data_IF_095684228165
#
_entry.id   IF_095684228165
#
_cell.length_a   1.000
_cell.length_b   1.000
_cell.length_c   1.000
_cell.angle_alpha   90.00
_cell.angle_beta   90.00
_cell.angle_gamma   90.00
#
_symmetry.space_group_name_H-M   'P 1'
#
loop_
_entity.id
_entity.type
_entity.pdbx_description
1 polymer ?
#
# COMPACT_ATOMS: atom_id res chain seq x y z
N UNK A 1 7.15 21.20 -38.34
CA UNK A 1 7.10 21.06 -37.20
C UNK A 1 7.69 20.35 -36.17
N UNK A 2 7.83 20.73 -34.93
CA UNK A 2 8.63 20.21 -33.98
C UNK A 2 8.01 20.55 -32.66
N UNK A 3 8.00 19.22 -31.89
CA UNK A 3 8.17 18.79 -30.46
C UNK A 3 6.84 19.59 -29.37
N UNK A 4 6.31 18.33 -29.25
CA UNK A 4 5.25 18.52 -28.30
C UNK A 4 6.03 18.16 -27.24
N UNK A 5 5.77 19.13 -26.05
CA UNK A 5 7.02 18.66 -24.80
C UNK A 5 5.87 17.44 -24.52
N UNK A 6 7.22 16.11 -23.91
CA UNK A 6 6.11 14.99 -22.79
C UNK A 6 5.51 15.45 -21.78
N UNK A 7 3.82 15.24 -22.25
CA UNK A 7 3.10 15.40 -20.97
C UNK A 7 3.54 13.95 -20.07
N UNK A 8 3.95 14.24 -18.59
CA UNK A 8 4.09 13.06 -17.80
C UNK A 8 2.31 12.99 -17.68
N UNK A 9 1.92 11.74 -17.82
CA UNK A 9 0.38 11.50 -17.41
C UNK A 9 0.78 11.80 -15.86
N UNK A 10 0.06 13.00 -15.70
CA UNK A 10 -0.80 13.13 -14.34
C UNK A 10 -1.61 11.65 -14.01
N UNK A 11 -0.56 10.83 -13.43
CA UNK A 11 -1.68 9.42 -13.58
C UNK A 11 -2.78 9.88 -12.76
N UNK A 12 -4.11 9.48 -13.38
CA UNK A 12 -4.97 9.10 -12.81
C UNK A 12 -5.04 9.37 -11.12
N UNK A 13 -5.65 10.39 -10.73
CA UNK A 13 -5.94 10.11 -9.49
C UNK A 13 -6.49 9.08 -8.36
N UNK A 14 -6.78 8.12 -9.49
CA UNK A 14 -7.77 6.84 -8.84
C UNK A 14 -6.78 5.34 -9.14
N UNK A 15 -6.52 5.35 -9.83
CA UNK A 15 -5.13 4.44 -10.16
C UNK A 15 -4.12 4.02 -8.68
N UNK A 16 -4.43 2.74 -7.93
CA UNK A 16 -4.04 2.69 -6.78
C UNK A 16 -2.26 1.86 -7.12
N UNK A 17 -1.42 2.88 -6.36
CA UNK A 17 -0.20 2.56 -6.42
C UNK A 17 0.50 2.19 -5.39
N UNK A 18 0.88 0.44 -5.95
CA UNK A 18 1.63 -0.62 -5.23
C UNK A 18 2.96 -0.14 -4.50
N UNK A 19 3.40 -0.18 -3.44
CA UNK A 19 4.99 -0.02 -2.94
C UNK A 19 4.94 -1.23 -2.61
N UNK A 20 6.17 -2.17 -2.76
CA UNK A 20 6.74 -3.11 -1.81
C UNK A 20 6.95 -2.51 -0.41
N UNK A 21 6.95 -3.18 0.23
CA UNK A 21 7.86 -2.62 2.07
C UNK A 21 8.06 -3.87 2.54
N UNK A 22 9.11 -3.94 3.53
CA UNK A 22 9.96 -4.94 4.17
C UNK A 22 9.20 -6.01 4.26
N UNK A 23 9.30 -7.12 3.89
CA UNK A 23 8.55 -8.73 4.37
C UNK A 23 8.95 -8.90 5.39
N UNK A 24 8.04 -9.62 6.37
CA UNK A 24 7.69 -9.77 7.77
C UNK A 24 8.26 -11.48 7.89
N UNK A 25 8.79 -11.88 8.88
CA UNK A 25 8.55 -13.33 8.97
C UNK A 25 7.55 -13.73 10.12
N UNK A 26 6.56 -14.49 9.74
CA UNK A 26 5.51 -15.16 10.11
C UNK A 26 5.60 -16.42 9.82
N UNK A 27 5.64 -17.47 11.28
CA UNK A 27 5.09 -18.85 11.35
C UNK A 27 6.68 -19.41 11.05
N UNK A 28 7.83 -19.28 10.56
CA UNK A 28 8.99 -19.33 9.93
C UNK A 28 9.19 -18.79 8.51
N UNK A 29 7.98 -18.74 7.79
CA UNK A 29 7.93 -18.30 6.38
C UNK A 29 7.76 -16.41 7.10
N UNK A 30 8.58 -16.19 5.24
CA UNK A 30 8.91 -14.62 4.48
C UNK A 30 7.77 -14.51 4.42
N UNK A 31 6.56 -13.44 4.67
CA UNK A 31 5.40 -13.00 4.06
C UNK A 31 6.12 -11.59 3.32
N UNK A 32 5.57 -11.58 1.76
CA UNK A 32 5.66 -10.50 1.47
C UNK A 32 4.87 -9.32 1.93
N UNK A 33 5.12 -8.11 1.73
CA UNK A 33 4.37 -6.90 2.05
C UNK A 33 4.46 -6.03 1.09
N UNK A 34 2.82 -5.47 0.66
CA UNK A 34 3.06 -4.36 0.07
C UNK A 34 1.89 -3.41 0.65
N UNK A 35 2.02 -2.34 -0.05
CA UNK A 35 1.13 -1.15 0.34
C UNK A 35 0.50 -0.82 -0.70
N UNK A 36 -1.05 -0.80 -0.93
CA UNK A 36 -1.76 -0.02 -1.82
C UNK A 36 -2.01 1.02 -1.76
N UNK A 37 -2.06 2.16 -2.07
CA UNK A 37 -2.04 3.70 -1.82
C UNK A 37 -2.71 4.50 -3.15
N UNK A 38 -4.12 5.20 -3.08
CA UNK A 38 -4.76 5.83 -3.97
C UNK A 38 -5.41 6.76 -3.16
N UNK A 39 -5.54 7.80 -4.32
CA UNK A 39 -6.27 9.63 -3.90
C UNK A 39 -7.71 8.93 -3.67
N UNK A 40 -8.57 9.26 -3.05
CA UNK A 40 -9.68 8.82 -3.02
C UNK A 40 -11.01 10.31 -3.53
N UNK A 41 -12.11 10.08 -3.85
CA UNK A 41 -12.89 11.15 -4.74
C UNK A 41 -12.93 12.27 -3.77
N UNK A 42 -13.46 11.85 -2.56
CA UNK A 42 -13.31 12.76 -1.66
C UNK A 42 -11.87 13.79 -1.24
N UNK A 43 -10.95 13.47 -2.20
CA UNK A 43 -9.45 14.26 -2.03
C UNK A 43 -8.75 13.08 -0.67
N UNK A 44 -8.99 12.67 -0.04
CA UNK A 44 -8.26 11.97 1.10
C UNK A 44 -7.70 10.74 0.54
N UNK A 45 -5.89 10.69 0.72
CA UNK A 45 -5.55 9.41 0.90
C UNK A 45 -5.70 8.25 1.42
N UNK A 46 -5.80 6.85 0.59
CA UNK A 46 -6.50 5.80 1.38
C UNK A 46 -5.18 5.13 1.00
N UNK A 47 -5.37 4.28 2.53
CA UNK A 47 -4.24 2.94 1.86
C UNK A 47 -4.70 1.50 2.85
N UNK A 48 -4.08 0.81 2.24
CA UNK A 48 -4.05 -1.01 2.54
C UNK A 48 -3.20 -1.92 2.65
N UNK A 49 -2.75 -2.62 3.46
CA UNK A 49 -1.84 -3.61 3.60
C UNK A 49 -2.62 -4.65 2.35
N UNK A 50 -1.09 -5.20 1.82
CA UNK A 50 -1.66 -6.30 1.00
C UNK A 50 -0.32 -7.18 1.76
N UNK A 51 -0.69 -8.77 1.82
CA UNK A 51 0.21 -10.01 2.18
C UNK A 51 0.22 -10.80 1.27
N UNK A 52 1.80 -11.08 1.05
CA UNK A 52 1.88 -12.17 0.30
C UNK A 52 1.98 -11.82 -1.35
N UNK A 53 2.43 -12.21 -1.71
CA UNK A 53 2.74 -12.33 -3.58
C UNK A 53 1.32 -11.60 -4.41
N UNK A 54 1.41 -10.99 -5.52
CA UNK A 54 0.19 -10.49 -6.45
C UNK A 54 -0.28 -11.89 -7.06
N UNK A 55 -1.58 -12.18 -7.14
CA UNK A 55 -1.95 -12.96 -7.71
C UNK A 55 -2.48 -14.19 -7.05
N UNK A 56 -1.88 -14.49 -5.99
CA UNK A 56 -1.33 -15.82 -5.25
C UNK A 56 -2.56 -16.01 -4.14
N UNK A 57 -2.99 -17.36 -3.96
CA UNK A 57 -4.09 -18.16 -3.66
C UNK A 57 -3.40 -17.77 -1.99
N UNK A 58 -2.38 -16.75 -1.95
CA UNK A 58 -2.24 -16.56 -0.17
C UNK A 58 -2.29 -14.96 -0.04
N UNK A 59 -2.36 -14.35 -0.96
CA UNK A 59 -2.63 -12.96 -0.83
C UNK A 59 -3.98 -12.36 0.21
N UNK A 60 -3.51 -11.72 1.06
CA UNK A 60 -4.59 -11.29 2.66
C UNK A 60 -4.38 -9.53 1.99
N UNK A 61 -5.64 -8.97 2.47
CA UNK A 61 -5.59 -7.72 2.06
C UNK A 61 -6.44 -7.31 3.41
N UNK A 62 -6.10 -6.12 3.73
CA UNK A 62 -6.32 -5.39 5.30
C UNK A 62 -7.45 -4.32 4.27
N UNK A 63 -8.49 -3.94 5.53
CA UNK A 63 -9.47 -2.85 4.62
C UNK A 63 -8.50 -1.65 4.38
N UNK A 64 -9.10 -0.41 4.39
CA UNK A 64 -8.50 0.78 3.85
C UNK A 64 -7.77 1.34 5.64
N UNK A 65 -7.06 0.91 6.42
CA UNK A 65 -6.49 1.24 7.37
C UNK A 65 -5.60 2.47 7.66
N UNK A 66 -5.43 3.03 6.68
CA UNK A 66 -4.47 4.15 6.59
C UNK A 66 -5.93 5.26 5.64
N UNK A 67 -5.69 6.38 6.46
CA UNK A 67 -6.99 7.50 5.68
C UNK A 67 -5.71 8.55 6.45
N UNK A 68 -5.25 9.31 5.28
CA UNK A 68 -4.72 11.14 5.77
C UNK A 68 -5.05 11.78 4.42
N UNK A 69 -4.98 13.35 4.93
CA UNK A 69 -5.35 14.63 4.03
C UNK A 69 -3.98 14.76 2.70
N UNK A 70 -2.83 14.18 3.19
CA UNK A 70 -1.36 14.28 2.36
C UNK A 70 -0.89 12.80 1.91
N UNK A 71 -0.05 12.41 1.08
CA UNK A 71 0.35 11.17 0.93
C UNK A 71 1.50 11.30 1.89
N UNK A 72 2.24 12.45 2.22
CA UNK A 72 3.34 12.08 3.54
C UNK A 72 2.75 11.73 4.65
N UNK A 73 1.53 12.15 5.32
CA UNK A 73 0.98 11.82 6.74
C UNK A 73 0.69 10.70 6.35
N UNK A 74 0.28 9.77 5.52
CA UNK A 74 -0.10 8.47 5.16
C UNK A 74 1.62 7.48 5.29
N UNK A 75 2.59 7.85 4.92
CA UNK A 75 3.50 7.39 4.50
C UNK A 75 4.50 7.88 6.21
N UNK A 76 4.29 8.39 6.54
CA UNK A 76 5.04 9.01 8.09
C UNK A 76 3.67 7.65 9.06
N UNK A 77 2.42 7.52 8.80
CA UNK A 77 1.83 6.53 9.61
C UNK A 77 2.28 4.80 8.78
N UNK A 78 2.64 5.04 7.70
CA UNK A 78 2.81 3.30 7.73
C UNK A 78 4.41 3.00 8.21
N UNK A 79 5.26 4.23 8.10
CA UNK A 79 7.11 4.22 8.42
C UNK A 79 7.11 4.05 9.68
N UNK A 80 5.76 4.47 10.81
CA UNK A 80 5.55 4.08 12.19
C UNK A 80 5.60 2.24 12.35
N UNK A 81 4.67 1.58 11.22
CA UNK A 81 4.27 0.21 11.37
C UNK A 81 5.69 -0.68 11.63
N UNK A 82 5.59 -1.14 12.94
CA UNK A 82 6.52 -2.25 13.19
C UNK A 82 5.71 -3.50 12.99
N UNK A 83 7.57 -4.41 12.70
CA UNK A 83 7.15 -5.91 12.25
C UNK A 83 5.75 -6.30 12.97
N UNK A 84 5.51 -5.95 14.86
CA UNK A 84 4.47 -6.64 15.20
C UNK A 84 3.46 -6.32 14.98
N UNK A 85 2.92 -5.30 14.33
CA UNK A 85 1.77 -4.44 14.23
C UNK A 85 1.70 -5.04 12.95
N UNK A 86 2.52 -5.67 12.05
CA UNK A 86 2.02 -6.60 11.04
C UNK A 86 1.80 -7.58 10.70
N UNK A 87 2.36 -8.44 11.87
CA UNK A 87 2.14 -9.66 12.46
C UNK A 87 0.19 -9.84 12.51
N UNK A 88 0.27 -8.87 13.64
CA UNK A 88 -0.74 -9.25 14.46
C UNK A 88 -1.79 -8.67 13.18
N UNK A 89 -1.33 -7.75 12.48
CA UNK A 89 -2.81 -7.32 11.41
C UNK A 89 -2.84 -8.71 10.37
N UNK A 90 -1.57 -9.63 10.11
CA UNK A 90 -1.86 -10.16 9.06
C UNK A 90 -2.58 -11.56 10.14
N UNK A 91 -2.03 -12.21 11.01
CA UNK A 91 -2.88 -12.74 12.14
C UNK A 91 -4.67 -13.00 12.30
N UNK A 92 -4.49 -11.66 12.30
CA UNK A 92 -6.46 -11.47 12.50
C UNK A 92 -7.39 -11.63 10.64
N UNK A 93 -6.45 -11.84 9.78
CA UNK A 93 -7.13 -12.34 8.56
C UNK A 93 -6.68 -13.69 8.09
N UNK A 94 -6.11 -14.44 8.57
CA UNK A 94 -6.22 -15.73 9.25
C UNK A 94 -7.99 -16.99 9.96
#
# INVERSE_FOLDING_TARGET
MPAQPARHPVGDAREAVVHDLTPIRFDGQLIAIRLSVHRAEDGIWRGRILFGAEDTEHERATAEIFCATSEQDLWQSVRDLRDHHLRDLYRSLL
#
